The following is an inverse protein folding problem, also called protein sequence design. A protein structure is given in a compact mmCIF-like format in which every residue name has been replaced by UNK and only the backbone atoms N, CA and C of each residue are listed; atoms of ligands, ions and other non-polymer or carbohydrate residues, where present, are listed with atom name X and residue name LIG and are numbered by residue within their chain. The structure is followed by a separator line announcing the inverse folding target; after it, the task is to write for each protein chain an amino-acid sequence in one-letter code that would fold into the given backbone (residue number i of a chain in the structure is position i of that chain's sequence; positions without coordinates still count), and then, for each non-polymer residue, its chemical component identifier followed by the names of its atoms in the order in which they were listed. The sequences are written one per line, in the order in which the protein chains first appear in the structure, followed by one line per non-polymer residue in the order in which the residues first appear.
data_IF_164451788267
#
_entry.id   IF_164451788267
#
_cell.length_a   1.000
_cell.length_b   1.000
_cell.length_c   1.000
_cell.angle_alpha   90.00
_cell.angle_beta   90.00
_cell.angle_gamma   90.00
#
_symmetry.space_group_name_H-M   'P 1'
#
loop_
_entity.id
_entity.type
_entity.pdbx_description
1 polymer ?
#
# COMPACT_ATOMS: atom_id res chain seq x y z
N UNK A 1 1.55 -1.62 -11.58
CA UNK A 1 2.36 -2.19 -10.57
C UNK A 1 1.43 -2.99 -9.55
N UNK A 2 1.57 -4.55 -9.03
CA UNK A 2 1.03 -4.97 -8.18
C UNK A 2 0.82 -4.81 -6.81
N UNK A 3 0.63 -3.45 -6.43
CA UNK A 3 0.79 -3.60 -5.21
C UNK A 3 2.13 -3.08 -3.94
N UNK A 4 2.82 -2.25 -4.48
CA UNK A 4 4.15 -1.38 -3.92
C UNK A 4 3.83 -0.68 -2.45
N UNK A 5 4.78 -0.87 -1.81
CA UNK A 5 4.09 -0.03 -0.55
C UNK A 5 5.63 0.95 -0.44
N UNK A 6 5.86 2.10 -0.26
CA UNK A 6 7.02 2.87 0.04
C UNK A 6 6.85 4.46 1.03
N UNK A 7 7.85 4.92 1.48
CA UNK A 7 7.62 6.54 2.34
C UNK A 7 7.18 7.35 1.20
N UNK A 8 6.72 8.66 1.47
CA UNK A 8 7.22 9.58 0.60
C UNK A 8 7.58 10.96 1.66
N UNK A 9 8.76 11.77 0.52
CA UNK A 9 9.18 13.41 1.15
C UNK A 9 10.28 12.50 2.57
N UNK A 10 9.36 13.10 3.75
CA UNK A 10 10.57 13.13 4.45
C UNK A 10 10.12 11.74 5.93
N UNK A 11 9.16 11.26 5.00
CA UNK A 11 8.35 9.64 6.12
C UNK A 11 9.57 8.67 5.94
N UNK A 12 9.59 8.11 7.19
CA UNK A 12 10.49 6.94 7.08
C UNK A 12 9.75 5.26 7.12
N UNK A 13 10.24 4.20 6.86
CA UNK A 13 9.52 3.06 6.70
C UNK A 13 10.41 2.18 6.71
N UNK A 14 10.34 0.91 7.31
CA UNK A 14 11.30 -0.16 7.27
C UNK A 14 10.78 -1.36 6.32
N UNK A 15 11.10 -1.48 5.19
CA UNK A 15 9.85 -2.43 4.42
C UNK A 15 10.01 -3.81 4.14
N UNK A 16 8.59 -4.55 4.62
CA UNK A 16 8.98 -5.74 3.96
C UNK A 16 10.00 -6.25 2.41
N UNK A 17 10.43 -7.41 2.54
CA UNK A 17 11.11 -8.40 1.29
C UNK A 17 9.65 -8.83 0.20
N UNK A 18 10.04 -8.61 -0.62
CA UNK A 18 11.17 -8.15 -1.37
C UNK A 18 10.99 -6.56 -1.73
N UNK A 19 12.47 -6.01 -1.52
CA UNK A 19 12.69 -4.68 -1.56
C UNK A 19 13.34 -4.10 -3.08
N UNK A 20 12.82 -2.66 -2.84
CA UNK A 20 13.95 -2.37 -4.06
C UNK A 20 15.29 -2.16 -3.64
N UNK A 21 16.36 -1.85 -4.98
CA UNK A 21 17.73 -2.32 -4.73
C UNK A 21 17.91 -1.08 -3.82
N UNK A 22 17.55 0.34 -3.81
CA UNK A 22 17.91 1.06 -2.60
C UNK A 22 17.09 0.84 -1.03
N UNK A 23 16.15 -0.27 -0.97
CA UNK A 23 16.04 -0.68 0.40
C UNK A 23 14.78 0.06 0.80
N UNK A 24 14.43 1.06 0.10
CA UNK A 24 13.25 1.73 0.24
C UNK A 24 11.82 1.72 -0.07
N UNK A 25 11.74 0.83 -0.35
CA UNK A 25 9.94 0.13 -0.99
C UNK A 25 10.50 -1.28 -0.88
N UNK A 26 8.94 -1.44 -0.60
CA UNK A 26 8.27 -3.44 -0.65
C UNK A 26 7.48 -3.13 -1.79
N UNK A 27 8.67 -4.30 -3.01
CA UNK A 27 7.60 -4.90 -3.99
C UNK A 27 6.57 -5.68 -3.60
N UNK A 28 6.20 -6.06 -4.32
CA UNK A 28 4.90 -6.94 -3.87
C UNK A 28 5.28 -8.70 -3.98
N UNK A 29 4.92 -9.36 -3.28
CA UNK A 29 5.57 -10.70 -2.96
C UNK A 29 4.34 -11.73 -4.01
N UNK A 30 3.76 -11.22 -5.01
CA UNK A 30 2.36 -12.07 -5.67
C UNK A 30 2.24 -10.85 -6.78
N UNK A 31 2.07 -11.57 -7.82
CA UNK A 31 1.12 -10.31 -9.03
C UNK A 31 -0.17 -10.69 -8.87
N UNK A 32 -1.04 -9.78 -8.12
CA UNK A 32 -2.29 -10.23 -7.87
C UNK A 32 -3.17 -8.79 -8.98
N UNK A 33 -3.04 -7.86 -9.22
CA UNK A 33 -3.46 -6.72 -10.06
C UNK A 33 -4.34 -7.30 -11.08
N UNK A 34 -5.38 -7.10 -11.28
CA UNK A 34 -6.44 -7.52 -12.71
C UNK A 34 -6.11 -6.35 -13.64
N UNK A 35 -6.09 -6.72 -15.40
CA UNK A 35 -5.68 -5.95 -16.26
C UNK A 35 -6.32 -3.89 -16.05
N UNK A 36 -6.47 -3.26 -16.99
CA UNK A 36 -6.68 -1.95 -16.80
C UNK A 36 -8.37 -2.19 -17.39
N UNK A 37 -9.31 -1.53 -16.70
CA UNK A 37 -10.64 -1.70 -16.43
C UNK A 37 -11.39 -2.53 -15.70
N UNK A 38 -10.89 -3.27 -15.40
CA UNK A 38 -10.98 -4.54 -14.34
C UNK A 38 -10.95 -4.07 -12.72
N UNK A 39 -12.10 -4.51 -12.01
CA UNK A 39 -11.69 -3.67 -10.22
C UNK A 39 -10.97 -4.67 -9.48
N UNK A 40 -10.21 -4.16 -9.04
CA UNK A 40 -8.88 -4.73 -8.03
C UNK A 40 -9.48 -4.38 -6.42
N UNK A 41 -9.24 -5.24 -5.72
CA UNK A 41 -10.01 -4.74 -4.31
C UNK A 41 -8.78 -4.58 -3.28
N UNK A 42 -8.13 -3.93 -2.74
CA UNK A 42 -7.66 -3.32 -1.53
C UNK A 42 -7.61 -3.39 -0.51
N UNK A 43 -7.18 -4.25 0.75
CA UNK A 43 -7.56 -3.87 1.68
C UNK A 43 -5.96 -3.33 2.56
N UNK A 44 -6.05 -2.42 3.48
CA UNK A 44 -5.17 -1.80 3.87
C UNK A 44 -5.05 -2.19 5.01
N UNK A 45 -4.21 -2.80 6.09
CA UNK A 45 -3.93 -2.92 7.60
C UNK A 45 -2.96 -1.22 8.05
N UNK A 46 -2.90 -0.88 8.95
CA UNK A 46 -2.17 -0.15 9.59
C UNK A 46 -2.62 -0.01 10.91
N UNK A 47 -1.22 -0.69 11.95
CA UNK A 47 -1.55 -0.84 13.23
C UNK A 47 -0.26 -0.64 13.73
N UNK A 48 0.45 0.16 14.70
CA UNK A 48 1.38 0.22 15.51
C UNK A 48 2.57 0.84 14.82
N UNK A 49 2.55 1.39 13.56
CA UNK A 49 3.88 1.73 12.92
C UNK A 49 3.72 0.46 11.80
N UNK A 50 3.04 -0.32 11.57
CA UNK A 50 3.01 -1.37 10.44
C UNK A 50 1.92 -0.87 9.32
N UNK A 51 1.95 -0.76 8.17
CA UNK A 51 1.30 -1.06 6.89
C UNK A 51 1.58 -1.71 6.38
N UNK A 52 0.32 -3.05 6.04
CA UNK A 52 -0.11 -4.07 5.01
C UNK A 52 -0.98 -4.34 4.32
N UNK A 53 -0.28 -4.36 2.79
CA UNK A 53 -1.90 -4.39 1.79
C UNK A 53 -1.67 -5.71 1.07
N UNK A 54 -2.77 -5.76 1.29
CA UNK A 54 -3.70 -6.98 0.39
C UNK A 54 -4.50 -6.54 -1.12
N UNK A 55 -4.00 -7.25 -1.97
CA UNK A 55 -4.76 -7.34 -3.35
C UNK A 55 -5.04 -8.54 -3.96
N UNK A 56 -6.78 -8.28 -4.13
CA UNK A 56 -7.15 -9.28 -4.33
C UNK A 56 -7.61 -10.67 -3.43
N UNK A 57 -7.14 -10.35 -2.29
CA UNK A 57 -7.37 -11.07 -1.23
C UNK A 57 -6.14 -11.77 -0.39
N UNK A 58 -4.73 -11.42 -0.99
CA UNK A 58 -3.32 -11.95 -0.63
C UNK A 58 -2.73 -10.58 -0.40
N UNK A 59 -2.04 -10.84 0.76
CA UNK A 59 -1.17 -9.78 1.44
C UNK A 59 0.47 -9.79 0.14
N UNK A 60 0.61 -8.73 -0.59
CA UNK A 60 1.56 -8.50 -1.28
C UNK A 60 2.69 -7.85 -0.62
N UNK A 61 2.87 -6.86 0.22
CA UNK A 61 3.69 -5.56 0.76
C UNK A 61 3.45 -5.36 1.62
N UNK A 62 3.97 -4.36 2.27
CA UNK A 62 3.93 -3.70 3.23
C UNK A 62 5.57 -2.93 4.09
N UNK A 63 5.50 -2.18 5.04
CA UNK A 63 6.78 -2.06 6.29
C UNK A 63 6.03 -1.76 7.31
N UNK A 64 7.17 -1.81 8.36
CA UNK A 64 7.62 -1.03 9.84
C UNK A 64 7.55 -0.14 10.20
N UNK A 65 8.26 0.33 11.60
CA UNK A 65 8.66 1.50 11.85
C UNK A 65 8.61 2.49 10.80
N UNK A 66 7.49 3.06 10.98
CA UNK A 66 6.35 4.42 9.54
C UNK A 66 6.51 5.35 10.38
N UNK A 67 7.11 6.13 10.03
CA UNK A 67 7.44 7.80 11.51
C UNK A 67 7.43 8.57 9.95
N UNK A 68 6.02 9.82 10.16
CA UNK A 68 5.13 9.34 11.41
C UNK A 68 3.92 7.96 11.30
N UNK A 69 3.81 7.54 12.60
CA UNK A 69 2.77 6.89 12.27
C UNK A 69 1.49 7.12 12.32
N UNK A 70 0.70 7.88 12.69
CA UNK A 70 -0.24 8.74 11.84
C UNK A 70 -0.57 9.89 11.04
N UNK A 71 -1.61 9.81 10.34
CA UNK A 71 -1.74 10.65 9.03
C UNK A 71 -2.82 11.11 8.22
N UNK A 72 -3.51 11.56 7.07
CA UNK A 72 -4.12 11.45 6.23
C UNK A 72 -4.81 10.33 5.28
N UNK A 73 -5.84 9.95 4.75
CA UNK A 73 -5.92 9.22 4.18
C UNK A 73 -6.26 10.09 2.40
N UNK A 74 -5.49 10.00 1.59
CA UNK A 74 -5.39 10.58 0.10
C UNK A 74 -5.47 9.43 -0.77
N UNK A 75 -6.49 9.66 -2.18
CA UNK A 75 -6.33 8.78 -3.56
C UNK A 75 -6.24 9.66 -4.03
N UNK A 76 -4.94 9.31 -4.99
CA UNK A 76 -4.29 9.63 -5.66
C UNK A 76 -4.57 8.99 -7.19
N UNK A 77 -4.30 9.88 -8.48
CA UNK A 77 -4.57 9.25 -9.98
C UNK A 77 -3.16 10.01 -10.32
N UNK A 78 -2.30 9.67 -11.11
CA UNK A 78 -1.13 9.69 -11.68
C UNK A 78 -1.61 9.38 -13.17
N UNK A 79 -0.92 10.43 -14.15
CA UNK A 79 -1.14 10.18 -16.03
C UNK A 79 -2.16 9.58 -16.29
N UNK A 80 -3.50 9.12 -15.54
CA UNK A 80 -4.63 8.14 -16.16
C UNK A 80 -5.87 8.70 -15.34
N UNK A 81 -6.97 8.57 -15.62
CA UNK A 81 -8.56 9.04 -15.03
C UNK A 81 -8.07 7.24 -13.90
N UNK A 82 -8.62 7.20 -12.95
CA UNK A 82 -9.01 6.63 -11.74
C UNK A 82 -10.43 6.97 -11.28
N UNK A 83 -11.22 5.56 -11.31
CA UNK A 83 -12.43 5.58 -10.59
C UNK A 83 -12.27 4.72 -8.88
N UNK A 84 -13.02 4.84 -8.02
CA UNK A 84 -12.68 4.47 -6.78
C UNK A 84 -14.36 4.18 -5.96
N UNK A 85 -14.38 3.02 -6.18
CA UNK A 85 -15.55 2.68 -5.19
C UNK A 85 -15.48 1.71 -3.61
N UNK A 86 -16.66 1.41 -3.07
CA UNK A 86 -16.98 0.82 -1.84
C UNK A 86 -15.74 0.81 -0.87
N UNK A 87 -15.45 2.27 -0.69
CA UNK A 87 -14.04 2.87 0.52
C UNK A 87 -15.09 2.61 1.81
N UNK A 88 -14.24 1.99 2.38
CA UNK A 88 -14.46 1.74 3.81
C UNK A 88 -13.32 1.99 5.04
N UNK A 89 -13.57 2.58 6.41
CA UNK A 89 -13.10 2.76 6.83
C UNK A 89 -13.19 2.35 8.25
N UNK A 90 -12.33 1.89 9.04
CA UNK A 90 -12.72 1.08 10.65
C UNK A 90 -11.13 1.41 11.43
N UNK A 91 -11.20 2.87 12.34
CA UNK A 91 -10.39 2.47 13.52
C UNK A 91 -10.43 1.81 14.00
N UNK A 92 -8.82 1.55 14.32
CA UNK A 92 -8.66 0.15 15.20
C UNK A 92 -8.21 0.41 16.67
N UNK A 93 -8.66 -0.41 17.81
CA UNK A 93 -7.77 -0.12 19.13
C UNK A 93 -6.44 0.36 19.57
#
# INVERSE_FOLDING_TARGET
SHGDVFPTGVAKMKPFPPTSPNGQRSFPSEERTLKAGEWNHYYIRAVDGEVRLWVNGGEVSGGSDCQPAQGYLCLESEGAPIEFRGLRIRELP
#
